data_IF_658264175560
#
_entry.id   IF_658264175560
#
_cell.length_a   1.000
_cell.length_b   1.000
_cell.length_c   1.000
_cell.angle_alpha   90.00
_cell.angle_beta   90.00
_cell.angle_gamma   90.00
#
_symmetry.space_group_name_H-M   'P 1'
#
loop_
_entity.id
_entity.type
_entity.pdbx_description
1 polymer ?
#
# COMPACT_ATOMS: atom_id res chain seq x y z
N UNK A 1 13.69 -36.25 42.69
CA UNK A 1 13.44 -35.12 41.86
C UNK A 1 14.83 -34.78 41.60
N UNK A 2 14.80 -35.07 39.64
CA UNK A 2 16.10 -35.64 39.53
C UNK A 2 16.68 -33.94 39.29
N UNK A 3 17.46 -33.04 39.87
CA UNK A 3 18.68 -32.30 39.41
C UNK A 3 19.27 -32.48 37.75
N UNK A 4 18.42 -31.95 36.73
CA UNK A 4 18.95 -32.21 35.60
C UNK A 4 18.68 -30.93 34.81
N UNK A 5 18.60 -29.66 34.67
CA UNK A 5 18.54 -29.57 33.16
C UNK A 5 18.99 -27.78 34.27
N UNK A 6 20.14 -27.90 33.26
CA UNK A 6 21.04 -26.59 33.13
C UNK A 6 20.47 -26.13 31.64
N UNK A 7 19.36 -24.82 32.00
CA UNK A 7 18.88 -24.36 31.17
C UNK A 7 20.11 -23.01 30.95
N UNK A 8 20.72 -23.38 29.81
CA UNK A 8 21.67 -22.55 29.35
C UNK A 8 20.89 -21.07 29.47
N UNK A 9 21.47 -19.89 29.16
CA UNK A 9 20.63 -18.37 29.11
C UNK A 9 19.97 -18.88 27.89
N UNK A 10 18.19 -18.74 28.11
CA UNK A 10 17.92 -18.45 26.83
C UNK A 10 18.31 -16.87 26.72
N UNK A 11 18.59 -16.32 25.60
CA UNK A 11 19.11 -15.19 25.00
C UNK A 11 17.43 -14.96 24.32
N UNK A 12 16.71 -14.00 24.77
CA UNK A 12 15.32 -13.47 24.75
C UNK A 12 15.83 -12.75 23.24
N UNK A 13 16.02 -13.26 22.06
CA UNK A 13 16.07 -12.57 20.88
C UNK A 13 14.52 -11.96 21.05
N UNK A 14 14.89 -10.84 21.15
CA UNK A 14 13.55 -9.76 21.48
C UNK A 14 13.55 -9.23 19.70
N UNK A 15 12.43 -10.15 19.11
CA UNK A 15 11.66 -10.18 17.53
C UNK A 15 10.94 -8.30 17.59
N UNK A 16 10.90 -7.82 18.40
CA UNK A 16 10.60 -6.26 18.54
C UNK A 16 10.98 -5.65 17.44
N UNK A 17 10.88 -5.88 16.33
CA UNK A 17 11.44 -5.26 14.76
C UNK A 17 11.11 -3.33 16.10
N UNK A 18 11.95 -2.31 16.20
CA UNK A 18 11.84 -1.16 16.66
C UNK A 18 10.84 -0.85 15.88
N UNK A 19 9.51 -0.64 16.05
CA UNK A 19 8.23 -0.03 15.41
C UNK A 19 8.18 1.25 15.48
N UNK A 20 9.06 2.06 16.19
CA UNK A 20 9.42 3.66 16.28
C UNK A 20 10.34 4.06 15.59
N UNK A 21 11.33 3.55 14.63
CA UNK A 21 12.27 3.86 13.19
C UNK A 21 11.23 3.38 12.28
N UNK A 22 12.04 4.59 10.82
CA UNK A 22 12.36 3.68 9.56
C UNK A 22 13.09 2.76 9.23
N UNK A 23 13.00 1.61 8.63
CA UNK A 23 14.07 0.55 8.19
C UNK A 23 15.19 1.28 7.44
N UNK A 24 16.26 1.21 7.87
CA UNK A 24 17.49 1.61 7.02
C UNK A 24 17.50 0.76 5.62
N UNK A 25 16.59 0.43 5.33
CA UNK A 25 16.63 -0.03 3.75
C UNK A 25 15.46 0.19 3.20
N UNK A 26 14.73 1.29 3.43
CA UNK A 26 13.89 2.23 2.49
C UNK A 26 15.08 3.28 1.81
N UNK A 27 14.53 3.41 0.35
CA UNK A 27 15.14 4.45 -0.23
C UNK A 27 13.97 5.48 -0.58
N UNK A 28 14.47 6.91 -0.24
CA UNK A 28 13.12 7.28 0.24
C UNK A 28 13.59 8.63 -1.06
N UNK A 29 12.03 9.13 -2.12
CA UNK A 29 12.60 9.84 -2.82
C UNK A 29 11.86 10.55 -3.15
N UNK A 30 12.08 11.98 -3.60
CA UNK A 30 11.15 13.13 -4.33
C UNK A 30 10.71 13.10 -6.00
N UNK A 31 8.98 13.20 -5.83
CA UNK A 31 8.49 13.53 -6.95
C UNK A 31 8.05 15.34 -7.03
N UNK A 32 8.82 16.33 -7.85
CA UNK A 32 7.81 17.04 -8.07
C UNK A 32 6.68 17.88 -8.93
N UNK A 33 5.13 18.03 -8.83
CA UNK A 33 4.43 18.47 -9.29
C UNK A 33 4.23 19.06 -9.83
N UNK A 34 4.61 19.94 -11.53
CA UNK A 34 4.51 21.19 -12.05
C UNK A 34 3.14 21.90 -11.24
N UNK A 35 2.59 21.45 -10.94
CA UNK A 35 0.54 22.27 -10.53
C UNK A 35 0.44 21.51 -9.13
N UNK A 36 -0.44 22.31 -8.49
CA UNK A 36 -1.10 22.16 -7.15
C UNK A 36 -1.97 20.99 -7.26
N UNK A 37 -2.31 20.34 -8.34
CA UNK A 37 -3.62 19.37 -8.30
C UNK A 37 -2.05 18.03 -8.81
N UNK A 38 -2.30 17.38 -7.79
CA UNK A 38 -0.85 16.65 -8.28
C UNK A 38 -1.27 14.94 -8.76
N UNK A 39 -2.71 14.49 -8.84
CA UNK A 39 -3.18 13.44 -9.57
C UNK A 39 -2.28 13.08 -11.12
N UNK A 40 -2.32 13.82 -11.89
CA UNK A 40 -1.49 13.72 -13.19
C UNK A 40 -0.02 13.03 -12.71
N UNK A 41 0.44 14.13 -11.82
CA UNK A 41 1.67 12.91 -11.29
C UNK A 41 1.72 11.97 -10.78
N UNK A 42 0.59 11.58 -9.97
CA UNK A 42 1.10 10.56 -9.10
C UNK A 42 0.61 9.89 -10.12
N UNK A 43 -0.34 9.43 -11.31
CA UNK A 43 -0.79 8.99 -12.65
C UNK A 43 0.16 8.11 -12.94
N UNK A 44 1.49 9.01 -13.23
CA UNK A 44 2.66 9.57 -14.13
C UNK A 44 3.55 8.34 -13.22
N UNK A 45 3.75 8.99 -11.28
CA UNK A 45 4.55 7.83 -11.15
C UNK A 45 4.04 6.43 -10.71
N UNK A 46 2.83 6.56 -10.81
CA UNK A 46 2.22 4.76 -10.51
C UNK A 46 2.53 4.14 -12.16
N UNK A 47 2.23 4.48 -12.90
CA UNK A 47 2.28 3.55 -14.56
C UNK A 47 4.27 3.46 -14.12
N UNK A 48 5.13 4.25 -13.51
CA UNK A 48 6.50 4.01 -13.56
C UNK A 48 7.01 3.00 -12.43
N UNK A 49 6.05 2.49 -11.98
CA UNK A 49 5.96 1.49 -10.60
C UNK A 49 5.54 0.32 -11.10
N UNK A 50 4.45 0.11 -12.17
CA UNK A 50 4.39 -0.93 -12.75
C UNK A 50 3.09 -1.76 -11.82
N UNK A 51 3.59 -2.99 -11.33
CA UNK A 51 2.62 -3.81 -11.00
C UNK A 51 3.33 -4.20 -9.57
N UNK A 52 3.66 -3.46 -9.14
CA UNK A 52 4.16 -3.36 -7.68
C UNK A 52 2.99 -2.45 -6.87
N UNK A 53 3.55 -3.27 -5.51
CA UNK A 53 2.43 -2.96 -4.33
C UNK A 53 2.49 -1.81 -4.00
N UNK A 54 1.08 -1.04 -4.10
CA UNK A 54 1.70 0.39 -3.67
C UNK A 54 0.32 0.35 -2.98
N UNK A 55 0.52 1.60 -1.49
CA UNK A 55 -0.10 2.55 -0.31
C UNK A 55 0.05 3.68 -1.22
N UNK A 56 -1.00 4.59 -1.71
CA UNK A 56 -0.78 6.33 -1.26
C UNK A 56 -1.63 6.56 -0.31
N UNK A 57 -0.79 7.51 0.37
CA UNK A 57 -1.40 8.05 1.80
C UNK A 57 -1.88 9.44 1.30
N UNK A 58 -2.80 9.56 2.14
CA UNK A 58 -4.11 11.21 1.71
C UNK A 58 -4.09 11.30 3.39
N UNK A 59 -4.61 12.32 3.92
CA UNK A 59 -4.78 12.99 5.29
C UNK A 59 -6.29 13.25 5.02
N UNK A 60 -6.91 12.72 4.21
CA UNK A 60 -8.91 13.22 4.21
C UNK A 60 -9.12 12.41 3.38
N UNK A 61 -10.59 11.82 3.84
CA UNK A 61 -11.20 11.09 3.26
C UNK A 61 -11.92 10.90 2.00
N UNK A 62 -12.50 12.48 1.77
CA UNK A 62 -12.88 12.82 0.75
C UNK A 62 -11.96 13.00 -0.15
N UNK A 63 -10.92 13.21 -0.07
CA UNK A 63 -9.41 13.36 -1.31
C UNK A 63 -8.78 11.65 -1.45
N UNK A 64 -9.31 10.68 -0.23
CA UNK A 64 -9.24 9.60 -0.74
C UNK A 64 -9.90 8.69 -1.35
N UNK A 65 -10.97 9.26 -1.42
CA UNK A 65 -11.85 8.81 -2.77
C UNK A 65 -12.07 10.00 -3.79
N UNK A 66 -11.80 10.71 -4.31
CA UNK A 66 -11.54 12.08 -5.18
C UNK A 66 -10.73 11.14 -6.22
N UNK A 67 -9.30 10.54 -5.61
CA UNK A 67 -8.02 10.10 -5.94
C UNK A 67 -8.34 8.99 -6.59
N UNK A 68 -8.88 7.86 -5.87
CA UNK A 68 -9.53 6.76 -6.33
C UNK A 68 -10.24 6.48 -7.47
N UNK A 69 -11.35 7.38 -7.64
CA UNK A 69 -12.08 7.47 -8.82
C UNK A 69 -11.22 8.20 -9.52
N UNK A 70 -9.72 9.24 -10.12
CA UNK A 70 -9.39 9.55 -10.76
C UNK A 70 -8.62 8.04 -11.27
N UNK A 71 -8.01 7.70 -10.41
CA UNK A 71 -7.31 6.32 -10.88
C UNK A 71 -7.54 5.16 -11.27
N UNK A 72 -9.26 4.82 -10.82
CA UNK A 72 -10.01 4.22 -11.60
C UNK A 72 -10.56 4.33 -13.20
N UNK A 73 -10.58 5.53 -13.17
CA UNK A 73 -11.04 6.40 -14.64
C UNK A 73 -10.03 6.43 -15.49
N UNK A 74 -8.15 6.22 -14.91
CA UNK A 74 -7.33 6.03 -15.91
C UNK A 74 -6.46 4.27 -16.11
N UNK A 75 -7.43 3.91 -15.71
CA UNK A 75 -7.20 2.35 -15.90
C UNK A 75 -6.46 1.49 -14.80
N UNK A 76 -6.50 2.38 -13.87
CA UNK A 76 -5.52 1.54 -12.40
C UNK A 76 -6.66 0.43 -11.77
N UNK A 77 -6.13 -0.52 -10.85
CA UNK A 77 -6.46 -1.16 -10.17
C UNK A 77 -6.53 -1.01 -8.80
N UNK A 78 -7.13 -0.64 -8.06
CA UNK A 78 -7.19 0.19 -7.19
C UNK A 78 -8.32 -0.30 -6.12
N UNK A 79 -8.00 -0.35 -5.29
CA UNK A 79 -8.70 -0.57 -3.42
C UNK A 79 -8.70 0.80 -2.79
N UNK A 80 -9.40 1.38 -2.37
CA UNK A 80 -9.33 2.63 -0.94
C UNK A 80 -10.20 2.08 0.50
N UNK A 81 -9.18 2.66 1.13
CA UNK A 81 -9.58 2.60 2.72
C UNK A 81 -9.49 3.71 3.75
N UNK A 82 -11.06 4.18 4.25
CA UNK A 82 -10.80 4.96 5.22
C UNK A 82 -12.06 4.95 5.96
N UNK A 83 -12.16 5.53 7.61
CA UNK A 83 -12.81 5.11 8.27
C UNK A 83 -14.17 5.03 8.73
N UNK A 84 -14.50 6.21 7.25
CA UNK A 84 -15.90 6.39 6.70
C UNK A 84 -16.78 5.01 6.34
N UNK A 85 -16.03 3.81 5.84
CA UNK A 85 -15.98 2.74 4.87
C UNK A 85 -17.07 1.79 6.32
N UNK A 86 -18.01 1.31 5.56
CA UNK A 86 -18.55 -0.07 6.66
C UNK A 86 -17.17 -1.13 6.96
N UNK A 87 -17.31 -1.70 7.93
CA UNK A 87 -16.60 -3.17 8.00
C UNK A 87 -16.47 -3.94 7.06
N UNK A 88 -17.41 -4.76 6.28
CA UNK A 88 -17.85 -4.88 5.36
C UNK A 88 -16.88 -4.63 3.86
N UNK A 89 -17.28 -3.40 3.53
CA UNK A 89 -16.14 -2.49 2.78
C UNK A 89 -14.92 -2.38 2.94
N UNK A 90 -14.16 -2.18 4.29
CA UNK A 90 -13.16 -2.03 4.47
C UNK A 90 -12.21 -3.75 4.47
N UNK A 91 -13.08 -4.50 4.99
CA UNK A 91 -12.56 -6.13 4.89
C UNK A 91 -11.95 -6.49 3.34
N UNK A 92 -13.35 -5.88 2.13
CA UNK A 92 -13.19 -6.08 1.12
C UNK A 92 -11.86 -5.67 0.06
N UNK A 93 -12.38 -4.00 0.33
CA UNK A 93 -10.74 -3.24 0.36
C UNK A 93 -9.42 -3.87 0.55
N UNK A 94 -9.37 -4.39 1.77
CA UNK A 94 -7.84 -5.25 2.15
C UNK A 94 -7.58 -6.36 1.90
N UNK A 95 -8.77 -6.87 1.35
CA UNK A 95 -8.58 -8.94 0.39
C UNK A 95 -8.30 -8.36 -0.58
N UNK A 96 -8.84 -7.52 -1.19
CA UNK A 96 -8.66 -7.03 -2.89
C UNK A 96 -7.35 -6.68 -3.24
N UNK A 97 -6.50 -5.97 -2.01
CA UNK A 97 -4.98 -5.66 -2.21
C UNK A 97 -4.20 -6.88 -1.85
N UNK A 98 -4.85 -7.29 -0.85
CA UNK A 98 -3.62 -8.30 -0.35
C UNK A 98 -3.25 -9.76 -1.27
N UNK A 99 -4.73 -9.75 -2.03
CA UNK A 99 -4.89 -11.10 -3.19
C UNK A 99 -4.13 -10.67 -4.47
N UNK A 100 -3.64 -9.33 -4.64
CA UNK A 100 -3.30 -8.64 -6.18
C UNK A 100 -4.70 -8.48 -6.54
N UNK A 101 -5.74 -8.72 -6.47
CA UNK A 101 -6.83 -8.21 -7.19
C UNK A 101 -6.38 -6.80 -7.91
N UNK A 102 -5.95 -6.16 -6.65
CA UNK A 102 -5.89 -4.48 -6.94
C UNK A 102 -3.95 -4.53 -6.10
N UNK A 103 -3.41 -3.54 -7.02
CA UNK A 103 -1.97 -3.23 -6.70
C UNK A 103 -1.61 -1.95 -5.86
N UNK A 104 -2.93 -1.14 -5.86
CA UNK A 104 -2.56 0.01 -5.34
C UNK A 104 -3.63 -0.13 -4.51
N UNK A 105 -3.30 0.63 -3.10
CA UNK A 105 -4.22 1.54 -1.88
C UNK A 105 -4.39 2.43 -1.63
N UNK A 106 -5.47 3.19 -2.09
CA UNK A 106 -5.53 4.52 -1.85
C UNK A 106 -6.18 4.44 0.02
N UNK A 107 -5.59 5.32 0.61
CA UNK A 107 -5.89 5.71 2.35
C UNK A 107 -5.39 6.81 2.87
N UNK A 108 -6.35 6.90 4.34
CA UNK A 108 -5.72 7.59 4.87
C UNK A 108 -4.78 6.84 5.98
N UNK A 109 -4.53 7.17 6.85
CA UNK A 109 -3.40 7.13 8.16
C UNK A 109 -3.99 5.77 8.39
N UNK A 110 -5.56 5.76 8.49
CA UNK A 110 -5.98 4.42 9.19
C UNK A 110 -5.36 3.08 8.10
N UNK A 111 -4.79 3.03 7.32
CA UNK A 111 -4.01 1.96 6.77
C UNK A 111 -2.48 1.42 7.04
N UNK A 112 -1.84 2.50 8.21
CA UNK A 112 -0.57 3.14 8.59
C UNK A 112 -0.32 1.78 9.74
N UNK A 113 -1.73 1.86 10.70
CA UNK A 113 -1.24 0.93 11.69
C UNK A 113 -2.47 -0.49 12.20
N UNK A 114 -1.84 -1.37 12.43
CA UNK A 114 -2.89 -2.50 13.07
C UNK A 114 -3.43 -3.40 12.42
N UNK A 115 -3.38 -3.23 10.59
CA UNK A 115 -3.43 -4.17 9.53
C UNK A 115 -2.67 -5.28 9.20
N UNK A 116 -3.41 -6.65 9.36
CA UNK A 116 -2.47 -7.81 8.60
C UNK A 116 -2.65 -7.29 6.77
N UNK A 117 -1.60 -6.90 6.64
CA UNK A 117 -1.81 -6.60 5.32
C UNK A 117 0.18 -6.73 5.23
N UNK A 118 0.40 -7.63 3.43
CA UNK A 118 1.62 -7.72 3.41
C UNK A 118 2.95 -6.64 3.33
N UNK A 119 3.80 -7.21 3.13
CA UNK A 119 4.75 -6.10 2.95
C UNK A 119 4.82 -5.41 1.56
N UNK A 120 5.04 -4.10 1.44
CA UNK A 120 4.56 -3.21 0.11
C UNK A 120 5.36 -2.78 0.12
N UNK A 121 5.35 -3.05 -1.83
CA UNK A 121 6.89 -2.51 -2.46
C UNK A 121 7.30 -0.71 -2.17
N UNK A 122 6.14 -0.02 -2.50
CA UNK A 122 6.39 1.11 -2.02
C UNK A 122 5.32 2.10 -1.58
N UNK A 123 5.38 3.47 -1.27
CA UNK A 123 4.77 4.36 -0.37
C UNK A 123 4.84 5.27 -0.78
N UNK A 124 3.78 6.17 -1.30
CA UNK A 124 3.65 7.28 -1.65
C UNK A 124 3.00 8.59 -0.62
N UNK A 125 3.67 9.45 -0.53
CA UNK A 125 2.64 9.92 0.18
C UNK A 125 2.70 11.44 -0.47
N UNK A 126 1.13 11.55 -0.74
CA UNK A 126 0.68 12.51 -1.55
C UNK A 126 0.45 13.89 -0.83
N UNK A 127 -0.44 13.51 0.28
CA UNK A 127 -0.50 14.05 1.31
C UNK A 127 0.81 14.34 2.22
N UNK A 128 2.00 15.20 2.78
CA UNK A 128 2.63 14.81 3.84
C UNK A 128 2.08 14.69 4.73
N UNK A 129 2.82 13.43 5.73
CA UNK A 129 2.76 12.92 6.83
C UNK A 129 2.50 14.47 7.87
N UNK A 130 1.40 14.10 9.18
CA UNK A 130 0.90 15.04 9.99
C UNK A 130 2.13 15.09 10.93
N UNK A 131 2.45 14.17 11.60
CA UNK A 131 3.66 13.83 12.33
C UNK A 131 4.59 13.18 11.99
N UNK A 132 5.65 13.46 12.85
CA UNK A 132 6.90 11.76 12.57
C UNK A 132 6.86 10.90 12.83
N UNK A 133 5.25 10.57 13.68
CA UNK A 133 5.25 9.03 14.04
C UNK A 133 4.18 8.48 13.00
N UNK A 134 3.67 9.84 12.57
CA UNK A 134 2.66 8.87 11.17
C UNK A 134 3.48 8.71 10.03
N UNK A 135 4.52 9.47 9.90
CA UNK A 135 5.55 9.38 8.98
C UNK A 135 6.25 8.05 9.02
N UNK A 136 6.77 7.59 10.01
CA UNK A 136 7.31 6.20 10.70
C UNK A 136 6.74 5.04 10.37
N UNK A 137 5.14 5.12 11.00
CA UNK A 137 4.00 3.97 10.52
C UNK A 137 3.35 4.11 9.22
N UNK A 138 3.70 5.24 8.30
CA UNK A 138 3.88 4.50 6.83
C UNK A 138 4.96 3.71 6.42
N UNK A 139 6.38 4.45 6.57
CA UNK A 139 6.95 3.73 6.14
C UNK A 139 7.50 2.56 6.68
N UNK A 140 6.93 2.61 8.04
CA UNK A 140 6.71 0.81 8.25
C UNK A 140 5.91 0.04 7.94
N UNK A 141 5.38 -0.16 6.34
CA UNK A 141 4.63 -0.84 5.57
C UNK A 141 5.78 -2.01 4.74
N UNK A 142 6.72 -0.63 4.37
CA UNK A 142 7.40 -1.47 3.39
C UNK A 142 8.82 -2.03 4.00
N UNK A 143 9.54 -2.67 3.30
CA UNK A 143 10.83 -2.99 3.84
C UNK A 143 11.24 -3.65 4.84
N UNK A 144 10.05 -4.80 5.63
CA UNK A 144 9.93 -5.57 6.47
C UNK A 144 10.78 -6.88 5.71
N UNK A 145 11.31 -7.34 6.76
CA UNK A 145 12.13 -8.89 6.96
C UNK A 145 13.55 -9.12 5.66
N UNK A 146 14.18 -7.73 5.97
CA UNK A 146 15.34 -8.04 4.88
C UNK A 146 15.11 -7.42 3.58
N UNK A 147 13.58 -7.20 3.10
CA UNK A 147 13.22 -6.60 1.86
C UNK A 147 13.93 -5.56 1.73
N UNK A 148 14.11 -4.54 0.45
CA UNK A 148 14.10 -3.27 0.19
C UNK A 148 12.90 -2.46 -0.21
N UNK A 149 12.50 -1.81 0.21
CA UNK A 149 11.27 -0.78 -0.26
C UNK A 149 11.53 0.80 -0.29
N UNK A 150 10.80 1.53 -0.70
CA UNK A 150 10.79 2.42 -1.52
C UNK A 150 9.47 3.77 -1.00
N UNK A 151 9.97 4.70 -0.34
CA UNK A 151 8.99 5.77 -0.52
C UNK A 151 9.10 7.01 -1.21
N UNK A 152 8.38 7.94 -1.32
CA UNK A 152 8.05 8.61 -2.03
C UNK A 152 7.07 10.20 -1.32
N UNK A 153 8.06 11.16 -1.63
CA UNK A 153 6.86 12.37 -1.56
C UNK A 153 7.22 12.77 -2.97
N UNK A 154 5.20 13.36 -2.56
CA UNK A 154 4.83 13.72 -3.90
C UNK A 154 4.39 15.55 -3.49
N UNK A 155 4.89 15.70 -4.26
CA UNK A 155 5.50 17.41 -3.51
C UNK A 155 4.30 18.38 -4.67
N UNK A 156 3.41 19.02 -4.07
CA UNK A 156 3.10 20.51 -5.59
C UNK A 156 4.33 21.25 -4.93
N UNK A 157 4.12 22.41 -6.04
CA UNK A 157 4.85 23.48 -6.33
C UNK A 157 5.80 24.50 -4.99
N UNK A 158 4.63 24.14 -3.77
CA UNK A 158 4.86 25.16 -2.62
C UNK A 158 5.10 24.17 -1.35
N UNK A 159 4.76 22.64 -1.54
CA UNK A 159 5.10 21.61 -0.51
C UNK A 159 6.00 21.66 -0.04
N UNK A 160 6.85 21.07 1.33
CA UNK A 160 8.27 20.73 1.39
C UNK A 160 8.06 19.65 1.79
N UNK A 161 9.22 18.82 2.16
CA UNK A 161 9.19 17.51 2.65
C UNK A 161 9.62 18.11 4.02
N UNK A 162 8.46 17.55 5.17
CA UNK A 162 8.59 17.86 6.76
C UNK A 162 10.30 17.83 7.23
N UNK A 163 10.56 18.27 8.12
CA UNK A 163 12.09 18.77 8.85
C UNK A 163 12.12 17.42 9.06
N UNK A 164 11.40 16.86 10.15
CA UNK A 164 11.45 14.92 11.23
C UNK A 164 11.80 14.26 9.95
N UNK A 165 12.03 14.39 8.90
CA UNK A 165 12.66 13.24 8.28
C UNK A 165 13.67 13.33 7.91
N UNK A 166 14.68 12.59 8.76
CA UNK A 166 16.29 12.75 8.60
C UNK A 166 16.80 11.61 8.20
N UNK A 167 16.51 11.71 6.19
CA UNK A 167 17.40 10.81 5.64
C UNK A 167 17.67 11.18 4.77
N UNK A 168 18.62 10.04 3.82
CA UNK A 168 19.19 10.69 2.08
C UNK A 168 17.77 11.05 1.52
N UNK A 169 17.18 11.81 0.80
CA UNK A 169 16.79 12.08 -0.11
C UNK A 169 16.93 12.14 -1.51
N UNK A 170 16.52 11.21 -2.76
CA UNK A 170 17.14 11.16 -4.05
C UNK A 170 15.99 12.43 -4.73
N UNK A 171 16.27 12.80 -5.68
CA UNK A 171 15.02 12.79 -6.66
C UNK A 171 14.63 11.62 -7.57
N UNK A 172 13.62 11.34 -7.72
CA UNK A 172 13.05 10.34 -8.45
C UNK A 172 13.14 10.85 -10.25
N UNK A 173 13.65 10.34 -10.95
CA UNK A 173 13.80 10.54 -12.29
C UNK A 173 12.89 9.74 -12.86
N UNK A 174 11.60 10.07 -12.94
CA UNK A 174 10.53 9.73 -14.18
C UNK A 174 10.71 9.57 -15.91
N UNK A 175 10.47 8.81 -16.09
CA UNK A 175 10.78 8.43 -17.42
C UNK A 175 9.67 9.68 -17.89
N UNK A 176 9.65 9.82 -19.27
CA UNK A 176 9.00 10.89 -20.00
C UNK A 176 7.27 9.96 -20.04
N UNK A 177 6.12 10.76 -20.15
CA UNK A 177 4.89 10.05 -20.33
C UNK A 177 4.56 9.03 -21.67
N UNK A 178 5.38 9.59 -22.58
CA UNK A 178 4.89 8.62 -23.84
C UNK A 178 6.14 7.37 -23.86
N UNK A 179 6.86 7.31 -22.71
CA UNK A 179 7.38 6.15 -22.90
C UNK A 179 7.30 5.29 -21.25
N UNK A 180 6.31 5.73 -20.63
CA UNK A 180 5.47 5.07 -19.56
C UNK A 180 4.37 4.01 -20.18
N UNK A 181 4.59 2.58 -19.70
CA UNK A 181 3.66 1.85 -20.45
C UNK A 181 2.42 2.29 -19.22
N UNK A 182 1.48 1.64 -19.91
CA UNK A 182 0.17 1.99 -19.51
C UNK A 182 -0.08 1.17 -17.91
N UNK A 183 -1.17 1.43 -17.25
CA UNK A 183 -1.22 0.85 -15.81
C UNK A 183 -1.75 -0.36 -15.94
N UNK A 184 -0.84 -0.87 -14.95
CA UNK A 184 -0.88 -2.71 -14.99
C UNK A 184 -2.48 -3.32 -15.05
N UNK A 185 -2.23 -4.40 -14.91
CA UNK A 185 -3.32 -5.03 -15.42
C UNK A 185 -3.54 -5.59 -13.86
N UNK A 186 -4.25 -5.92 -12.89
CA UNK A 186 -4.30 -6.82 -11.96
C UNK A 186 -4.27 -8.38 -12.15
N UNK A 187 -3.21 -8.86 -11.56
CA UNK A 187 -2.47 -10.59 -11.57
C UNK A 187 -3.65 -11.49 -11.51
N UNK A 188 -4.55 -11.22 -10.19
CA UNK A 188 -5.79 -11.89 -9.75
C UNK A 188 -7.37 -10.93 -9.85
N UNK A 189 -8.31 -11.57 -9.98
CA UNK A 189 -9.43 -11.36 -10.32
C UNK A 189 -10.49 -11.55 -8.56
N UNK A 190 -10.96 -10.81 -7.79
CA UNK A 190 -12.12 -11.19 -6.90
C UNK A 190 -13.13 -11.19 -7.27
N UNK A 191 -13.78 -12.15 -6.73
CA UNK A 191 -15.57 -12.29 -7.25
C UNK A 191 -16.12 -12.49 -6.08
N UNK A 192 -16.95 -11.90 -5.98
CA UNK A 192 -17.73 -11.79 -5.00
C UNK A 192 -19.36 -12.97 -4.90
N UNK A 193 -19.28 -14.06 -4.51
CA UNK A 193 -20.65 -14.96 -4.94
C UNK A 193 -21.52 -14.85 -3.61
N UNK A 194 -22.55 -13.81 -3.30
CA UNK A 194 -23.59 -13.77 -2.14
C UNK A 194 -24.17 -14.72 -2.00
N UNK A 195 -24.00 -16.18 -2.82
CA UNK A 195 -24.43 -17.15 -2.38
C UNK A 195 -23.45 -18.54 -1.53
N UNK A 196 -23.88 -19.04 -1.01
CA UNK A 196 -23.18 -20.25 -0.33
C UNK A 196 -23.31 -21.77 -0.10
N UNK A 197 -22.95 -22.48 1.07
CA UNK A 197 -23.64 -23.91 1.25
C UNK A 197 -24.96 -23.51 1.96
N UNK A 198 -25.75 -22.93 2.82
CA UNK A 198 -26.74 -22.18 2.81
C UNK A 198 -27.57 -22.29 1.73
N UNK A 199 -27.51 -21.93 0.46
CA UNK A 199 -27.82 -21.82 -0.87
C UNK A 199 -27.62 -22.64 -1.87
N UNK A 200 -27.25 -24.33 -1.56
CA UNK A 200 -26.25 -25.30 -1.95
C UNK A 200 -26.43 -25.49 -3.22
N UNK A 201 -25.14 -24.25 -2.93
CA UNK A 201 -24.29 -24.22 -3.68
C UNK A 201 -22.66 -24.73 -3.41
N UNK A 202 -21.62 -25.03 -4.18
CA UNK A 202 -20.18 -25.98 -3.60
C UNK A 202 -19.16 -25.09 -4.58
N UNK A 203 -18.24 -25.44 -3.95
CA UNK A 203 -16.62 -24.60 -4.81
C UNK A 203 -16.90 -25.44 -6.17
N UNK A 204 -17.43 -26.86 -5.78
CA UNK A 204 -17.62 -27.38 -7.16
C UNK A 204 -18.16 -26.94 -8.27
N UNK A 205 -19.04 -26.25 -7.72
CA UNK A 205 -20.67 -25.75 -8.77
C UNK A 205 -19.89 -24.69 -9.28
N UNK A 206 -19.35 -23.18 -8.27
CA UNK A 206 -18.46 -22.55 -8.47
C UNK A 206 -17.38 -22.71 -9.63
N UNK A 207 -16.50 -23.85 -9.40
CA UNK A 207 -15.41 -24.01 -10.13
C UNK A 207 -15.86 -24.46 -12.04
N UNK A 208 -17.16 -25.57 -11.69
CA UNK A 208 -17.39 -26.07 -13.18
C UNK A 208 -18.26 -24.36 -13.87
N UNK A 209 -18.65 -23.52 -13.38
CA UNK A 209 -19.70 -22.09 -13.65
C UNK A 209 -17.95 -21.66 -14.30
N UNK A 210 -17.05 -21.22 -13.83
CA UNK A 210 -15.70 -20.54 -14.39
C UNK A 210 -15.18 -21.10 -15.35
N UNK A 211 -14.99 -22.60 -15.30
CA UNK A 211 -14.39 -23.38 -16.80
C UNK A 211 -14.98 -23.84 -17.84
N UNK A 212 -16.69 -22.98 -17.59
CA UNK A 212 -17.65 -23.42 -18.98
C UNK A 212 -17.37 -22.78 -19.86
N UNK A 213 -16.36 -21.60 -19.74
CA UNK A 213 -16.46 -20.65 -20.95
C UNK A 213 -15.24 -20.06 -21.20
N UNK A 214 -14.20 -21.62 -21.85
CA UNK A 214 -12.99 -21.84 -22.52
C UNK A 214 -13.23 -22.11 -23.83
#
# INVERSE_FOLDING_TARGET
IPHFVHMGRVEKIDYRVDEDQVPDRVHIYKVVSPVKDKLESLSLLLRSLGDQSTIVFLNYRDSVERTNKYLVEQGFSTSFFHGGLEQKEREASLYRFSNGSANILVSTDLASRGLDIPDIDNIIHYHMPESEDGYIHRVGRTARWEAQGKAFFLLGPEEHIPEYVDAEIEDYEMPAADQLPAPAKPKMATIYIGKGKKDKISKGDILGFLCKKG
#
